data_IF_625568119071
#
_entry.id   IF_625568119071
#
_cell.length_a   1.000
_cell.length_b   1.000
_cell.length_c   1.000
_cell.angle_alpha   90.00
_cell.angle_beta   90.00
_cell.angle_gamma   90.00
#
_symmetry.space_group_name_H-M   'P 1'
#
loop_
_entity.id
_entity.type
_entity.pdbx_description
1 polymer ?
#
# COMPACT_ATOMS: atom_id res chain seq x y z
N UNK A 1 10.64 10.35 9.12
CA UNK A 1 11.70 8.89 9.00
C UNK A 1 11.15 9.03 7.20
N UNK A 2 12.33 8.59 6.42
CA UNK A 2 12.30 8.41 5.05
C UNK A 2 12.61 6.84 4.81
N UNK A 3 11.83 6.55 3.75
CA UNK A 3 12.16 5.39 2.99
C UNK A 3 13.77 4.83 3.00
N UNK A 4 14.33 6.21 2.53
CA UNK A 4 15.73 5.93 2.41
C UNK A 4 16.25 5.83 3.97
N UNK A 5 16.08 6.34 5.02
CA UNK A 5 16.54 5.89 6.27
C UNK A 5 16.03 4.12 6.79
N UNK A 6 15.24 3.68 6.38
CA UNK A 6 14.82 2.12 6.44
C UNK A 6 15.56 1.37 5.27
N UNK A 7 16.47 1.58 5.06
CA UNK A 7 17.24 1.01 3.33
C UNK A 7 16.17 -0.12 2.46
N UNK A 8 15.15 0.51 2.41
CA UNK A 8 14.09 -0.01 1.17
C UNK A 8 14.87 0.35 -0.24
N UNK A 9 14.67 -1.04 -0.58
CA UNK A 9 14.87 -1.27 -2.24
C UNK A 9 14.13 -0.52 -3.06
N UNK A 10 13.75 0.71 -3.62
CA UNK A 10 12.85 1.34 -4.34
C UNK A 10 13.22 1.66 -6.06
N UNK A 11 12.51 1.13 -7.20
CA UNK A 11 12.64 1.78 -8.46
C UNK A 11 12.39 3.08 -8.91
N UNK A 12 13.16 3.33 -9.85
CA UNK A 12 12.60 4.96 -10.12
C UNK A 12 11.28 5.73 -10.01
N UNK A 13 10.39 4.57 -9.46
CA UNK A 13 8.78 4.92 -9.70
C UNK A 13 8.87 5.19 -8.09
N UNK A 14 9.62 4.40 -7.41
CA UNK A 14 9.53 4.84 -5.67
C UNK A 14 8.66 3.27 -5.23
N UNK A 15 8.71 2.14 -6.24
CA UNK A 15 7.91 1.12 -5.68
C UNK A 15 9.10 0.16 -5.38
N UNK A 16 8.85 -0.80 -4.07
CA UNK A 16 9.36 -1.44 -3.39
C UNK A 16 9.54 -2.56 -4.30
N UNK A 17 10.72 -2.57 -4.59
CA UNK A 17 11.41 -4.04 -5.02
C UNK A 17 11.78 -5.40 -4.71
N UNK A 18 12.13 -5.54 -3.31
CA UNK A 18 12.31 -6.56 -2.69
C UNK A 18 10.70 -6.61 -1.64
N UNK A 19 9.55 -7.74 -1.70
CA UNK A 19 8.32 -7.42 -0.67
C UNK A 19 8.99 -8.13 0.49
N UNK A 20 10.17 -8.40 0.95
CA UNK A 20 10.47 -8.87 2.26
C UNK A 20 11.25 -7.77 2.83
N UNK A 21 11.43 -6.93 2.53
CA UNK A 21 11.49 -5.32 3.20
C UNK A 21 10.73 -4.88 3.64
N UNK A 22 9.25 -5.41 3.94
CA UNK A 22 8.29 -4.56 4.11
C UNK A 22 8.33 -4.33 5.96
N UNK A 23 7.62 -3.83 5.71
CA UNK A 23 7.21 -3.42 7.66
C UNK A 23 6.08 -2.39 7.31
N UNK A 24 5.27 -2.63 8.63
CA UNK A 24 4.27 -1.30 8.82
C UNK A 24 5.26 0.11 8.76
N UNK A 25 6.05 0.23 9.48
CA UNK A 25 7.38 1.38 9.36
C UNK A 25 6.86 1.90 8.13
N UNK A 26 7.66 1.14 7.25
CA UNK A 26 7.71 1.51 6.14
C UNK A 26 6.87 1.83 5.36
N UNK A 27 5.14 1.08 5.18
CA UNK A 27 4.10 1.69 5.19
C UNK A 27 3.83 3.04 5.42
N UNK A 28 4.28 3.86 6.55
CA UNK A 28 3.55 5.00 7.02
C UNK A 28 5.11 5.86 6.91
N UNK A 29 6.04 5.49 6.29
CA UNK A 29 7.26 6.62 5.78
C UNK A 29 6.92 6.66 4.58
N UNK A 30 6.31 5.43 3.68
CA UNK A 30 6.24 5.65 2.30
C UNK A 30 4.36 6.74 2.42
N UNK A 31 3.54 6.82 3.29
CA UNK A 31 2.46 7.19 2.80
C UNK A 31 2.84 8.71 3.64
N UNK A 32 3.54 8.93 4.87
CA UNK A 32 4.29 10.09 4.71
C UNK A 32 4.61 11.41 3.75
N UNK A 33 5.62 10.39 2.27
CA UNK A 33 6.19 11.08 1.19
C UNK A 33 5.01 11.16 0.41
N UNK A 34 4.13 10.08 0.36
CA UNK A 34 3.07 10.64 -0.43
C UNK A 34 1.81 11.51 0.35
N UNK A 35 2.05 12.23 1.34
CA UNK A 35 1.02 13.30 2.32
C UNK A 35 -0.21 12.22 2.24
N UNK A 36 -0.32 11.02 2.65
CA UNK A 36 -1.31 10.51 2.88
C UNK A 36 -1.14 10.00 4.81
N UNK A 37 0.00 10.28 5.14
CA UNK A 37 0.46 9.66 6.50
C UNK A 37 -0.79 10.45 7.64
N UNK A 38 -1.16 10.51 9.01
CA UNK A 38 -0.84 9.05 9.15
C UNK A 38 -2.18 8.03 8.70
N UNK A 39 -1.77 6.31 8.40
CA UNK A 39 -2.30 6.08 7.79
C UNK A 39 -3.71 5.33 8.91
N UNK A 40 -4.92 5.32 8.89
CA UNK A 40 -5.92 5.21 9.21
C UNK A 40 -6.51 3.61 9.43
N UNK A 41 -7.56 3.14 9.74
CA UNK A 41 -7.66 1.61 9.83
C UNK A 41 -8.31 1.18 8.71
N UNK A 42 -8.97 1.86 7.61
CA UNK A 42 -9.74 1.53 6.54
C UNK A 42 -8.26 1.56 5.63
N UNK A 43 -6.81 2.69 5.39
CA UNK A 43 -5.75 2.13 4.74
C UNK A 43 -5.10 0.93 4.91
N UNK A 44 -5.27 0.66 6.46
CA UNK A 44 -4.57 -0.50 7.12
C UNK A 44 -5.38 -1.85 6.62
N UNK A 45 -6.91 -1.63 6.35
CA UNK A 45 -7.76 -2.89 6.19
C UNK A 45 -7.08 -3.12 4.45
N UNK A 46 -6.83 -2.21 3.73
CA UNK A 46 -7.09 -2.26 2.14
C UNK A 46 -5.35 -3.04 2.02
N UNK A 47 -4.38 -2.16 2.60
CA UNK A 47 -2.65 -2.76 2.73
C UNK A 47 -2.33 -4.27 3.09
N UNK A 48 -3.13 -4.75 4.11
CA UNK A 48 -2.88 -5.75 4.66
C UNK A 48 -3.85 -6.95 4.02
N UNK A 49 -4.85 -6.89 3.99
CA UNK A 49 -5.34 -7.16 2.60
C UNK A 49 -5.19 -7.62 1.27
N UNK A 50 -4.21 -6.85 0.70
CA UNK A 50 -3.96 -7.05 -0.56
C UNK A 50 -2.28 -7.48 -0.64
N UNK A 51 -1.67 -6.98 0.57
CA UNK A 51 -0.30 -8.20 1.10
C UNK A 51 -0.72 -9.60 1.11
N UNK A 52 -1.58 -10.28 2.05
CA UNK A 52 -2.39 -11.17 2.52
C UNK A 52 -2.97 -11.78 1.03
N UNK A 53 -3.47 -11.52 0.04
CA UNK A 53 -3.87 -11.74 -1.33
C UNK A 53 -2.52 -12.10 -2.32
N UNK A 54 -1.71 -11.18 -2.51
CA UNK A 54 -0.58 -11.31 -3.29
C UNK A 54 0.38 -11.95 -2.68
N UNK A 55 0.19 -12.71 -1.02
CA UNK A 55 1.44 -13.61 -0.75
C UNK A 55 0.71 -15.10 -1.19
N UNK A 56 -0.82 -14.96 -1.22
CA UNK A 56 -1.42 -16.09 -1.68
C UNK A 56 -1.31 -16.68 -3.11
N UNK A 57 -1.68 -15.27 -3.75
CA UNK A 57 -1.93 -15.92 -5.80
C UNK A 57 -0.36 -15.70 -5.99
N UNK A 58 0.74 -14.77 -5.74
CA UNK A 58 1.84 -14.18 -5.81
C UNK A 58 1.67 -13.04 -7.19
N UNK A 59 0.14 -12.59 -6.65
CA UNK A 59 -0.07 -11.40 -8.08
C UNK A 59 -0.44 -10.24 -7.12
N UNK A 60 -0.12 -9.14 -7.76
CA UNK A 60 -0.97 -8.08 -7.17
C UNK A 60 -2.70 -7.94 -7.26
N UNK A 61 -3.64 -8.10 -6.66
CA UNK A 61 -4.98 -7.78 -6.53
C UNK A 61 -5.50 -6.72 -7.53
N UNK A 62 -6.42 -7.02 -8.24
CA UNK A 62 -6.60 -5.81 -9.45
C UNK A 62 -7.51 -5.07 -8.07
N UNK A 63 -7.49 -3.84 -8.70
CA UNK A 63 -8.79 -2.92 -8.05
C UNK A 63 -10.05 -2.99 -7.83
N UNK A 64 -10.61 -4.19 -8.32
CA UNK A 64 -11.78 -4.79 -8.67
C UNK A 64 -11.95 -5.31 -7.39
N UNK A 65 -10.81 -6.65 -6.73
CA UNK A 65 -10.88 -7.44 -5.96
C UNK A 65 -10.85 -6.61 -4.79
N UNK A 66 -10.09 -5.88 -4.64
CA UNK A 66 -9.54 -4.80 -3.41
C UNK A 66 -11.09 -4.50 -2.79
N UNK A 67 -11.54 -3.81 -4.06
CA UNK A 67 -12.87 -2.86 -3.52
C UNK A 67 -14.39 -3.95 -3.00
N UNK A 68 -14.64 -4.97 -3.76
CA UNK A 68 -15.24 -6.04 -3.57
C UNK A 68 -14.81 -7.01 -2.09
N UNK A 69 -14.23 -7.24 -1.57
CA UNK A 69 -13.17 -8.07 -0.61
C UNK A 69 -12.72 -6.94 0.75
N UNK A 70 -12.34 -5.89 0.58
CA UNK A 70 -12.37 -5.00 1.37
C UNK A 70 -13.32 -4.36 2.19
N UNK A 71 -14.67 -4.17 1.32
CA UNK A 71 -16.14 -3.51 1.46
C UNK A 71 -15.55 -1.73 1.45
N UNK A 72 -14.24 -1.56 0.61
CA UNK A 72 -14.20 -0.36 0.67
C UNK A 72 -15.03 -0.03 -0.98
N UNK A 73 -15.58 1.37 -1.43
CA UNK A 73 -15.89 1.31 -2.83
C UNK A 73 -14.60 2.09 -3.48
N UNK A 74 -14.36 1.62 -4.51
CA UNK A 74 -13.64 2.09 -5.99
C UNK A 74 -13.08 3.78 -5.59
N UNK A 75 -14.63 4.42 -5.84
CA UNK A 75 -14.56 5.67 -5.05
C UNK A 75 -13.81 6.32 -3.53
N UNK A 76 -14.21 5.47 -2.63
CA UNK A 76 -13.47 5.67 -1.53
C UNK A 76 -12.01 5.30 -1.85
N UNK A 77 -11.50 4.01 -2.19
CA UNK A 77 -9.56 3.38 -2.20
C UNK A 77 -9.58 4.90 -2.88
N UNK A 78 -9.98 6.06 -4.00
CA UNK A 78 -9.43 6.83 -4.29
C UNK A 78 -9.33 8.14 -3.55
N UNK A 79 -9.65 8.03 -2.45
CA UNK A 79 -10.20 8.75 -1.45
C UNK A 79 -8.58 8.67 0.08
N UNK A 80 -8.70 7.64 0.11
CA UNK A 80 -7.82 6.93 0.55
C UNK A 80 -6.50 7.42 0.06
N UNK A 81 -6.13 6.90 -1.34
CA UNK A 81 -5.06 6.87 -1.84
C UNK A 81 -5.35 7.92 -3.52
N UNK A 82 -5.47 8.99 -2.76
CA UNK A 82 -5.75 10.09 -3.88
C UNK A 82 -4.76 10.17 -5.13
N UNK A 83 -3.33 9.43 -5.51
CA UNK A 83 -2.35 9.33 -6.04
C UNK A 83 -2.62 8.34 -6.89
N UNK A 84 -3.40 6.92 -6.58
CA UNK A 84 -4.07 5.93 -6.86
C UNK A 84 -3.41 5.09 -6.58
N UNK A 85 -4.30 3.77 -6.31
CA UNK A 85 -3.54 2.23 -5.66
C UNK A 85 -3.22 1.61 -6.55
N UNK A 86 -2.48 2.05 -7.67
CA UNK A 86 -1.86 1.10 -8.97
C UNK A 86 -0.42 1.63 -9.12
#
# INVERSE_FOLDING_TARGET
MTTKELNVAVDAEGFMTDPSQWTPEIAEAMAAEEGIAPLNEKQWQVINWVRQEAASTGEFPSLRSISKRSGVDTKEIYELFPKGPA
#
